data_IF_340537211243
#
_entry.id   IF_340537211243
#
_cell.length_a   1.000
_cell.length_b   1.000
_cell.length_c   1.000
_cell.angle_alpha   90.00
_cell.angle_beta   90.00
_cell.angle_gamma   90.00
#
_symmetry.space_group_name_H-M   'P 1'
#
loop_
_entity.id
_entity.type
_entity.pdbx_description
1 polymer ?
#
# COMPACT_ATOMS: atom_id res chain seq x y z
N UNK A 1 5.82 -10.22 -17.74
CA UNK A 1 5.64 -10.73 -16.35
C UNK A 1 5.25 -9.60 -15.07
N UNK A 2 5.84 -8.40 -14.89
CA UNK A 2 5.63 -7.58 -14.04
C UNK A 2 4.63 -6.52 -14.66
N UNK A 3 4.02 -6.49 -15.24
CA UNK A 3 2.57 -5.84 -15.76
C UNK A 3 1.44 -6.85 -15.07
N UNK A 4 1.19 -8.00 -15.34
CA UNK A 4 0.53 -9.11 -14.63
C UNK A 4 0.52 -9.21 -12.98
N UNK A 5 1.84 -8.83 -12.55
CA UNK A 5 2.24 -8.54 -11.38
C UNK A 5 1.60 -7.28 -10.53
N UNK A 6 2.10 -6.19 -10.99
CA UNK A 6 1.62 -5.25 -11.02
C UNK A 6 -0.25 -4.38 -11.01
N UNK A 7 -0.91 -5.63 -12.27
CA UNK A 7 -2.17 -5.45 -12.10
C UNK A 7 -3.24 -6.43 -10.86
N UNK A 8 -2.45 -7.65 -10.72
CA UNK A 8 -2.94 -8.41 -9.90
C UNK A 8 -2.38 -7.36 -8.69
N UNK A 9 -1.43 -7.22 -8.05
CA UNK A 9 -1.14 -6.84 -6.79
C UNK A 9 -1.90 -5.48 -6.62
N UNK A 10 -2.41 -4.26 -7.43
CA UNK A 10 -2.70 -3.25 -7.58
C UNK A 10 -4.34 -3.24 -7.12
N UNK A 11 -4.67 -4.04 -8.10
CA UNK A 11 -6.03 -4.60 -8.29
C UNK A 11 -6.84 -5.24 -6.87
N UNK A 12 -6.07 -6.27 -6.26
CA UNK A 12 -6.17 -6.51 -5.01
C UNK A 12 -5.90 -5.16 -3.56
N UNK A 13 -4.81 -5.05 -3.72
CA UNK A 13 -4.21 -3.81 -2.92
C UNK A 13 -5.74 -2.91 -2.48
N UNK A 14 -6.28 -2.41 -3.80
CA UNK A 14 -6.80 -1.44 -3.88
C UNK A 14 -8.42 -1.49 -3.12
N UNK A 15 -8.54 -3.21 -3.15
CA UNK A 15 -9.77 -3.41 -2.42
C UNK A 15 -9.61 -3.79 -1.33
N UNK A 16 -8.35 -4.28 -0.32
CA UNK A 16 -8.38 -4.65 0.66
C UNK A 16 -7.13 -4.21 1.32
N UNK A 17 -6.27 -3.30 0.53
CA UNK A 17 -5.46 -2.79 1.15
C UNK A 17 -4.00 -3.69 1.16
N UNK A 18 -2.48 -3.95 0.81
CA UNK A 18 -1.43 -4.65 0.66
C UNK A 18 -0.77 -5.05 -0.61
N UNK A 19 -0.88 -4.19 -1.52
CA UNK A 19 -0.55 -4.20 -3.06
C UNK A 19 0.45 -4.20 -2.50
N UNK A 20 1.59 -3.49 -2.41
CA UNK A 20 3.11 -3.62 -1.54
C UNK A 20 3.29 -5.37 -0.96
N UNK A 21 2.74 -5.47 -0.51
CA UNK A 21 2.49 -7.21 0.30
C UNK A 21 2.93 -8.11 -0.65
N UNK A 22 2.35 -7.62 -1.84
CA UNK A 22 2.76 -8.94 -3.64
C UNK A 22 3.85 -8.29 -3.84
N UNK A 23 3.58 -7.08 -4.45
CA UNK A 23 4.59 -6.60 -5.15
C UNK A 23 5.87 -6.99 -4.76
N UNK A 24 6.40 -6.54 -4.13
CA UNK A 24 7.67 -6.99 -3.60
C UNK A 24 8.50 -8.02 -3.15
N UNK A 25 7.51 -9.23 -2.46
CA UNK A 25 8.04 -10.18 -2.55
C UNK A 25 7.97 -10.93 -4.11
N UNK A 26 6.65 -10.66 -4.41
CA UNK A 26 7.07 -11.62 -6.34
C UNK A 26 8.23 -10.89 -6.69
N UNK A 27 8.73 -9.59 -7.07
CA UNK A 27 9.93 -9.05 -7.34
C UNK A 27 11.05 -9.72 -6.90
N UNK A 28 11.07 -10.13 -5.57
CA UNK A 28 12.14 -10.27 -4.99
C UNK A 28 12.49 -12.05 -5.26
N UNK A 29 11.21 -12.78 -5.64
CA UNK A 29 11.24 -14.17 -6.06
C UNK A 29 11.45 -14.36 -7.38
N UNK A 30 11.75 -13.32 -8.52
CA UNK A 30 11.84 -13.18 -9.53
C UNK A 30 13.36 -13.28 -10.09
N UNK A 31 14.25 -13.14 -8.41
CA UNK A 31 15.77 -12.16 -8.38
C UNK A 31 15.52 -10.83 -8.64
N UNK A 32 15.02 -9.94 -8.61
CA UNK A 32 15.28 -8.30 -8.85
C UNK A 32 15.41 -8.32 -7.12
N UNK A 33 17.03 -7.30 -7.29
CA UNK A 33 16.74 -7.26 -5.46
C UNK A 33 15.86 -6.33 -4.59
N UNK A 34 16.24 -6.89 -3.71
CA UNK A 34 14.66 -5.91 -2.73
C UNK A 34 14.59 -4.67 -3.03
N UNK A 35 15.72 -3.94 -2.69
CA UNK A 35 16.01 -1.99 -2.55
C UNK A 35 15.28 -1.80 -4.05
N UNK A 36 16.29 -2.79 -5.18
CA UNK A 36 15.05 -1.88 -6.51
C UNK A 36 13.45 -2.45 -6.88
N UNK A 37 13.17 -3.35 -6.03
CA UNK A 37 12.24 -4.08 -5.79
C UNK A 37 10.79 -2.86 -5.11
N UNK A 38 11.78 -2.75 -3.84
CA UNK A 38 10.98 -1.39 -3.10
C UNK A 38 10.58 -0.16 -3.67
N UNK A 39 11.53 0.15 -4.73
CA UNK A 39 12.15 1.29 -5.52
C UNK A 39 11.05 1.50 -6.59
N UNK A 40 10.98 0.21 -7.17
CA UNK A 40 9.77 0.05 -8.15
C UNK A 40 8.49 0.18 -7.67
N UNK A 41 8.48 -0.76 -6.80
CA UNK A 41 7.09 -0.22 -5.71
C UNK A 41 6.80 1.15 -5.77
N UNK A 42 7.26 1.86 -5.21
CA UNK A 42 7.32 3.19 -5.16
C UNK A 42 7.11 3.93 -5.87
N UNK A 43 7.65 4.06 -7.23
CA UNK A 43 7.32 4.50 -8.64
C UNK A 43 5.56 4.23 -8.67
N UNK A 44 5.41 2.49 -9.53
CA UNK A 44 4.30 2.03 -9.94
C UNK A 44 3.01 2.40 -8.71
N UNK A 45 3.52 1.78 -7.54
CA UNK A 45 2.35 2.59 -6.77
C UNK A 45 1.95 3.95 -6.46
N UNK A 46 2.84 4.84 -6.62
CA UNK A 46 2.21 5.95 -6.29
C UNK A 46 1.42 6.93 -8.34
N UNK A 47 2.47 6.54 -9.04
CA UNK A 47 1.43 6.29 -10.49
C UNK A 47 0.12 5.44 -10.47
N UNK A 48 0.03 4.68 -10.10
CA UNK A 48 -1.22 3.85 -9.41
C UNK A 48 -2.10 4.88 -8.81
N UNK A 49 -1.68 5.21 -7.88
CA UNK A 49 -2.08 5.98 -6.37
C UNK A 49 -2.67 7.53 -7.54
N UNK A 50 -1.74 7.98 -8.04
CA UNK A 50 -2.31 9.44 -8.71
C UNK A 50 -3.42 9.10 -9.33
N UNK A 51 -3.50 8.07 -10.17
CA UNK A 51 -4.50 7.55 -11.23
C UNK A 51 -6.00 7.69 -10.69
N UNK A 52 -5.96 7.45 -9.54
CA UNK A 52 -6.73 7.13 -8.42
C UNK A 52 -7.41 8.12 -7.89
N UNK A 53 -6.55 8.91 -7.45
CA UNK A 53 -6.96 9.97 -6.77
C UNK A 53 -7.33 10.96 -7.77
N UNK A 54 -7.07 10.94 -8.71
CA UNK A 54 -7.49 11.95 -9.55
C UNK A 54 -8.91 11.60 -10.05
N UNK A 55 -9.12 10.43 -10.24
CA UNK A 55 -10.31 9.76 -10.74
C UNK A 55 -11.87 10.17 -9.51
N UNK A 56 -11.08 9.83 -8.13
CA UNK A 56 -11.90 10.39 -6.78
C UNK A 56 -12.10 11.95 -6.66
N UNK A 57 -10.85 12.81 -7.24
CA UNK A 57 -10.95 14.12 -7.17
C UNK A 57 -12.66 14.36 -9.08
N UNK A 58 -12.30 13.97 -9.90
CA UNK A 58 -13.61 13.89 -10.73
C UNK A 58 -14.83 13.71 -10.33
N UNK A 59 -14.58 12.58 -9.68
CA UNK A 59 -16.13 11.77 -9.17
C UNK A 59 -16.26 13.13 -7.75
N UNK A 60 -15.83 13.58 -7.79
CA UNK A 60 -16.34 14.81 -6.06
C UNK A 60 -16.76 13.87 -5.02
N UNK A 61 -15.90 12.53 -5.08
CA UNK A 61 -15.73 11.77 -3.43
C UNK A 61 -14.79 12.55 -2.88
N UNK A 62 -13.70 13.58 -2.85
CA UNK A 62 -12.74 13.85 -2.19
C UNK A 62 -12.35 15.46 -2.66
N UNK A 63 -12.77 16.03 -1.26
CA UNK A 63 -12.40 17.51 -1.65
C UNK A 63 -10.88 17.57 -1.73
N UNK A 64 -10.38 18.51 -2.41
CA UNK A 64 -8.86 18.79 -2.99
C UNK A 64 -8.13 19.39 -1.61
N UNK A 65 -9.01 20.32 -0.54
CA UNK A 65 -8.48 20.88 0.82
C UNK A 65 -7.88 19.90 1.79
N UNK A 66 -9.02 18.34 1.83
CA UNK A 66 -8.60 17.21 2.29
C UNK A 66 -7.51 16.92 2.13
N UNK A 67 -7.32 16.70 0.49
CA UNK A 67 -6.27 15.98 -0.29
C UNK A 67 -5.12 16.48 0.15
N UNK A 68 -4.65 17.96 0.12
CA UNK A 68 -3.51 18.45 -0.15
C UNK A 68 -2.54 18.31 1.68
N UNK A 69 -3.43 18.27 2.75
CA UNK A 69 -3.06 17.96 4.10
C UNK A 69 -2.15 17.05 3.77
N UNK A 70 -3.19 15.32 3.47
CA UNK A 70 -3.08 14.20 4.39
C UNK A 70 -1.77 14.17 2.81
N UNK A 71 -1.90 14.65 2.09
CA UNK A 71 -0.80 14.30 1.24
C UNK A 71 0.73 14.98 1.10
N UNK A 72 0.39 16.13 2.24
CA UNK A 72 1.90 16.93 2.47
C UNK A 72 2.59 16.15 3.94
N UNK A 73 1.36 15.41 4.58
CA UNK A 73 1.90 14.59 5.89
C UNK A 73 1.97 13.50 5.61
N UNK A 74 1.80 13.09 4.12
CA UNK A 74 2.33 11.55 3.58
C UNK A 74 3.66 11.58 2.87
N UNK A 75 4.07 12.85 2.36
CA UNK A 75 5.22 12.91 1.70
C UNK A 75 6.01 13.29 2.31
N UNK A 76 5.73 14.19 3.37
CA UNK A 76 7.41 14.04 4.71
C UNK A 76 7.78 12.59 5.45
N UNK A 77 6.21 11.83 5.38
CA UNK A 77 6.41 10.59 6.27
C UNK A 77 7.10 9.90 5.09
N UNK A 78 6.77 10.02 4.02
CA UNK A 78 7.51 9.02 3.20
C UNK A 78 9.00 9.55 2.67
N UNK A 79 9.51 10.48 2.72
CA UNK A 79 10.59 10.73 2.59
C UNK A 79 11.75 10.79 3.97
N UNK A 80 10.52 10.57 5.13
CA UNK A 80 11.96 10.32 6.21
C UNK A 80 11.93 8.53 6.48
N UNK A 81 11.20 7.96 5.98
CA UNK A 81 11.05 6.54 6.27
C UNK A 81 12.00 6.08 4.84
N UNK A 82 12.23 6.16 3.79
CA UNK A 82 13.08 6.13 2.19
C UNK A 82 14.00 6.50 2.78
N UNK A 83 14.83 7.77 3.35
CA UNK A 83 15.52 8.23 4.04
C UNK A 83 16.36 6.95 5.27
N UNK A 84 15.52 6.44 6.33
CA UNK A 84 16.14 5.61 6.84
C UNK A 84 16.33 3.98 6.14
N UNK A 85 15.21 3.52 5.13
CA UNK A 85 15.58 2.18 4.50
C UNK A 85 16.79 2.06 3.42
N UNK A 86 16.74 3.47 2.97
CA UNK A 86 18.07 3.57 1.73
C UNK A 86 19.90 3.46 2.42
N UNK A 87 19.70 3.21 3.99
CA UNK A 87 20.70 2.89 3.99
C UNK A 87 20.98 1.76 4.72
N UNK A 88 19.80 0.72 4.86
CA UNK A 88 19.84 -0.63 5.19
C UNK A 88 20.70 -1.49 3.91
N UNK A 89 21.53 -2.89 4.82
CA UNK A 89 21.84 -3.41 3.89
C UNK A 89 20.95 -4.98 3.44
N UNK A 90 21.08 -5.09 2.30
CA UNK A 90 20.02 -5.65 1.00
C UNK A 90 19.80 -7.05 2.60
N UNK A 91 20.25 -8.08 3.19
CA UNK A 91 19.83 -9.26 3.91
C UNK A 91 18.69 -8.40 4.87
N UNK A 92 19.39 -7.19 5.79
CA UNK A 92 18.88 -7.23 6.96
C UNK A 92 17.47 -6.96 6.18
N UNK A 93 17.52 -6.18 5.11
CA UNK A 93 15.98 -5.93 4.52
C UNK A 93 15.13 -6.85 4.42
N UNK A 94 15.52 -7.91 3.59
CA UNK A 94 15.14 -9.43 3.87
C UNK A 94 14.32 -10.12 4.95
N UNK A 95 14.97 -9.88 5.50
CA UNK A 95 14.80 -10.39 6.74
C UNK A 95 13.64 -9.70 7.83
N UNK A 96 13.93 -8.01 7.29
CA UNK A 96 12.73 -7.25 7.91
C UNK A 96 11.74 -7.71 7.25
N UNK A 97 11.44 -7.65 5.79
CA UNK A 97 10.30 -8.35 5.04
C UNK A 97 9.12 -9.24 6.09
N UNK A 98 10.62 -10.76 5.55
CA UNK A 98 9.92 -11.76 6.18
C UNK A 98 8.99 -11.38 7.52
N UNK A 99 9.36 -10.92 8.80
CA UNK A 99 9.37 -10.41 9.84
C UNK A 99 7.49 -9.49 9.83
N UNK A 100 7.84 -8.40 8.94
CA UNK A 100 6.92 -7.21 8.27
C UNK A 100 5.65 -8.25 8.24
N UNK A 101 5.94 -9.21 6.80
CA UNK A 101 5.18 -10.33 6.45
C UNK A 101 3.62 -10.95 7.49
N UNK A 102 4.50 -11.38 8.30
CA UNK A 102 4.51 -12.17 9.56
C UNK A 102 3.62 -11.63 10.15
N UNK A 103 3.83 -10.37 10.69
CA UNK A 103 2.88 -9.04 11.51
C UNK A 103 1.78 -8.93 10.64
N UNK A 104 2.03 -8.01 9.37
CA UNK A 104 0.99 -8.11 8.19
C UNK A 104 -0.25 -9.03 8.01
N UNK A 105 0.22 -9.94 8.42
CA UNK A 105 -0.29 -11.61 8.21
C UNK A 105 -1.15 -11.18 10.02
N UNK A 106 -0.54 -11.50 10.54
CA UNK A 106 -1.47 -11.39 12.17
C UNK A 106 -2.46 -10.41 12.59
N UNK A 107 -2.04 -9.13 11.87
CA UNK A 107 -2.89 -7.93 12.41
C UNK A 107 -4.19 -8.52 11.25
N UNK A 108 -4.06 -9.08 10.10
CA UNK A 108 -5.13 -9.03 9.08
C UNK A 108 -6.28 -10.21 9.58
N UNK A 109 -5.70 -11.04 10.36
CA UNK A 109 -6.48 -12.26 10.85
C UNK A 109 -7.23 -11.71 12.23
N UNK A 110 -5.77 -11.10 13.31
CA UNK A 110 -6.75 -10.92 14.28
C UNK A 110 -8.08 -9.60 14.43
N UNK A 111 -8.08 -8.85 12.79
CA UNK A 111 -8.87 -7.77 12.80
C UNK A 111 -10.26 -8.03 12.62
N UNK A 112 -11.25 -7.90 13.78
CA UNK A 112 -12.86 -8.04 13.23
C UNK A 112 -13.67 -7.08 12.84
N UNK A 113 -12.77 -6.09 12.46
CA UNK A 113 -13.47 -4.62 11.51
C UNK A 113 -13.42 -5.05 10.08
N UNK A 114 -13.18 -6.49 9.98
CA UNK A 114 -13.59 -6.67 8.68
C UNK A 114 -14.29 -7.78 8.23
N UNK A 115 -15.07 -8.45 9.71
CA UNK A 115 -16.32 -9.55 9.47
C UNK A 115 -17.51 -8.30 9.87
N UNK A 116 -17.51 -7.55 11.13
CA UNK A 116 -18.27 -6.85 11.50
C UNK A 116 -19.11 -5.97 10.41
N UNK A 117 -20.42 -5.87 10.08
CA UNK A 117 -21.28 -4.67 9.76
C UNK A 117 -21.20 -3.78 10.45
N UNK A 118 -20.51 -2.91 10.36
CA UNK A 118 -20.19 -1.85 11.20
C UNK A 118 -21.50 -0.70 10.61
N UNK A 119 -22.87 -0.98 11.32
CA UNK A 119 -23.80 -0.20 11.00
C UNK A 119 -23.23 0.99 11.28
N UNK A 120 -23.80 2.06 10.79
CA UNK A 120 -23.01 3.46 10.72
C UNK A 120 -23.95 3.94 11.92
N UNK A 121 -23.80 3.49 13.18
CA UNK A 121 -24.20 5.07 14.24
C UNK A 121 -22.99 5.92 14.24
N UNK A 122 -24.49 6.94 14.06
CA UNK A 122 -23.78 8.06 13.81
C UNK A 122 -22.45 8.57 15.21
N UNK A 123 -21.54 7.69 15.17
CA UNK A 123 -20.26 8.26 16.18
C UNK A 123 -19.64 9.13 15.95
N UNK A 124 -19.40 10.47 16.55
CA UNK A 124 -19.20 11.68 16.54
C UNK A 124 -17.67 11.34 15.77
N UNK A 125 -16.98 11.77 14.54
CA UNK A 125 -16.23 11.13 14.12
C UNK A 125 -15.08 11.98 14.79
N UNK A 126 -14.18 11.06 15.31
CA UNK A 126 -12.83 11.14 16.40
C UNK A 126 -12.02 11.42 15.46
N UNK A 127 -11.16 13.10 16.51
CA UNK A 127 -10.40 14.25 15.38
C UNK A 127 -9.10 13.10 15.36
N UNK A 128 -8.58 13.28 13.97
CA UNK A 128 -7.58 12.45 13.29
C UNK A 128 -6.33 13.24 13.96
N UNK A 129 -5.52 12.56 14.57
CA UNK A 129 -4.41 13.01 15.12
C UNK A 129 -3.38 12.56 13.87
N UNK A 130 -2.81 13.69 13.17
CA UNK A 130 -1.70 13.89 12.15
C UNK A 130 -0.79 12.62 12.22
N UNK A 131 0.20 12.48 13.20
CA UNK A 131 1.10 11.98 13.77
C UNK A 131 0.98 10.31 13.51
N UNK A 132 -0.56 9.61 13.31
CA UNK A 132 -0.51 8.02 13.11
C UNK A 132 -0.67 8.13 11.08
N UNK A 133 -1.31 9.09 10.60
CA UNK A 133 -0.79 9.06 9.35
C UNK A 133 0.51 8.99 8.63
N UNK A 134 1.22 10.12 9.28
CA UNK A 134 2.79 10.10 9.02
C UNK A 134 3.73 9.20 9.43
N UNK A 135 3.30 8.45 10.51
CA UNK A 135 4.07 6.95 10.81
C UNK A 135 3.92 6.03 9.85
N UNK A 136 2.01 6.12 9.39
CA UNK A 136 1.85 4.95 8.24
C UNK A 136 2.85 5.30 6.79
N UNK A 137 2.99 6.72 6.76
CA UNK A 137 3.69 7.13 5.62
C UNK A 137 5.02 7.17 5.50
N UNK A 138 5.45 7.20 7.00
CA UNK A 138 6.94 6.58 6.93
C UNK A 138 7.47 5.42 6.66
N UNK A 139 6.80 4.35 6.95
CA UNK A 139 6.54 2.72 6.85
C UNK A 139 6.29 2.77 5.42
N UNK A 140 5.23 3.30 4.97
CA UNK A 140 4.88 3.24 3.77
C UNK A 140 6.21 3.61 2.54
N UNK A 141 6.81 4.79 2.72
CA UNK A 141 7.44 5.15 1.85
C UNK A 141 9.06 4.45 1.85
N UNK A 142 9.46 4.13 3.43
CA UNK A 142 10.69 3.29 3.34
C UNK A 142 10.61 2.01 2.70
N UNK A 143 9.46 0.92 3.53
CA UNK A 143 9.20 -0.33 2.81
C UNK A 143 7.75 -0.76 2.20
N UNK A 144 6.80 -0.35 2.84
CA UNK A 144 5.28 -0.63 2.12
C UNK A 144 4.97 -1.70 2.65
N UNK A 145 5.28 -2.71 2.57
CA UNK A 145 3.98 -4.06 2.64
C UNK A 145 3.33 -3.78 3.74
N UNK A 146 2.01 -3.78 3.44
CA UNK A 146 0.91 -3.57 4.79
C UNK A 146 0.65 -2.60 4.98
N UNK A 147 1.33 -1.60 4.47
CA UNK A 147 0.87 0.03 4.98
C UNK A 147 -0.31 0.50 4.67
N UNK A 148 -1.00 -0.09 3.58
CA UNK A 148 -1.99 0.47 3.18
C UNK A 148 -3.33 -0.49 4.19
N UNK A 149 -3.33 -1.52 4.31
CA UNK A 149 -4.07 -2.14 5.42
C UNK A 149 -4.47 -2.02 6.78
N UNK A 150 -2.98 -1.20 7.36
CA UNK A 150 -3.08 -0.45 8.25
C UNK A 150 -3.55 0.97 7.96
N UNK A 151 -3.44 1.92 6.85
CA UNK A 151 -4.42 3.33 6.81
C UNK A 151 -5.64 2.49 6.88
N UNK A 152 -6.48 1.82 6.13
CA UNK A 152 -7.83 1.52 6.09
C UNK A 152 -8.07 1.28 7.57
N UNK A 153 -7.25 0.38 8.22
CA UNK A 153 -7.84 0.35 9.49
C UNK A 153 -8.31 1.53 10.55
N UNK A 154 -6.53 2.15 10.36
CA UNK A 154 -7.14 3.44 10.78
C UNK A 154 -7.93 4.45 10.55
N UNK A 155 -8.16 4.66 9.14
CA UNK A 155 -9.52 4.97 9.36
C UNK A 155 -10.91 5.19 9.64
N UNK A 156 -10.78 3.17 9.23
CA UNK A 156 -12.03 3.04 9.84
C UNK A 156 -12.38 2.99 11.42
N UNK A 157 -11.29 2.66 12.21
CA UNK A 157 -11.76 3.13 13.21
C UNK A 157 -11.83 4.59 14.14
N UNK A 158 -11.59 5.57 13.10
CA UNK A 158 -11.56 6.99 12.99
C UNK A 158 -13.49 7.36 12.57
N UNK A 159 -14.12 6.69 12.77
CA UNK A 159 -15.61 5.95 11.78
C UNK A 159 -15.70 6.72 10.34
N UNK A 160 -14.97 6.03 9.70
CA UNK A 160 -15.01 6.19 8.43
C UNK A 160 -15.89 4.82 7.87
N UNK A 161 -16.44 4.82 6.96
CA UNK A 161 -16.88 3.92 6.04
C UNK A 161 -15.87 3.06 4.88
N UNK A 162 -15.49 2.17 5.18
CA UNK A 162 -14.78 1.26 4.25
C UNK A 162 -14.27 2.05 3.15
N UNK A 163 -15.11 2.31 2.30
CA UNK A 163 -15.07 3.07 1.15
C UNK A 163 -14.22 4.72 1.49
N UNK A 164 -14.52 5.12 2.49
CA UNK A 164 -13.79 6.56 2.46
C UNK A 164 -12.93 5.96 3.61
N UNK A 165 -12.34 5.28 3.89
CA UNK A 165 -11.03 4.16 3.93
C UNK A 165 -10.01 4.36 3.45
N UNK A 166 -10.58 3.26 2.15
CA UNK A 166 -10.04 3.45 1.08
C UNK A 166 -9.31 4.21 0.28
N UNK A 167 -10.41 4.97 0.23
CA UNK A 167 -10.13 6.76 -0.68
C UNK A 167 -9.31 7.36 -0.28
N UNK A 168 -9.12 7.35 1.30
CA UNK A 168 -8.15 8.39 2.42
C UNK A 168 -6.87 7.52 1.74
N UNK A 169 -6.89 6.15 1.77
CA UNK A 169 -5.27 5.36 2.05
C UNK A 169 -4.97 5.62 0.40
N UNK A 170 -5.54 6.17 -0.59
CA UNK A 170 -4.90 6.38 -1.66
C UNK A 170 -4.36 7.46 -1.55
N UNK A 171 -4.97 8.86 -0.96
CA UNK A 171 -4.19 9.91 -1.09
C UNK A 171 -2.67 9.63 0.33
N UNK A 172 -3.05 9.21 0.49
CA UNK A 172 -1.71 8.86 1.90
C UNK A 172 -0.69 7.92 1.21
N UNK A 173 -1.14 7.06 -0.19
CA UNK A 173 -0.03 6.26 -0.72
C UNK A 173 0.29 7.17 -1.95
N UNK A 174 -0.58 8.14 -2.47
CA UNK A 174 -0.22 8.84 -3.48
C UNK A 174 1.46 9.99 -2.59
N UNK A 175 0.89 10.65 -1.56
CA UNK A 175 2.20 11.07 -0.65
C UNK A 175 3.37 10.66 -0.49
N UNK A 176 3.02 9.35 0.04
CA UNK A 176 4.05 8.32 0.54
C UNK A 176 4.94 7.92 -0.22
N UNK A 177 4.42 7.24 -1.37
CA UNK A 177 4.92 6.62 -2.32
C UNK A 177 5.71 7.43 -3.30
N UNK A 178 5.57 8.89 -3.63
CA UNK A 178 6.22 10.28 -4.01
C UNK A 178 6.98 10.49 -3.19
N UNK A 179 6.92 11.09 -1.59
CA UNK A 179 8.22 11.30 -1.27
C UNK A 179 9.57 10.01 -0.93
N UNK A 180 9.26 8.92 -0.82
CA UNK A 180 9.51 8.15 -1.56
C UNK A 180 10.00 7.35 -2.56
N UNK A 181 9.90 7.86 -3.72
CA UNK A 181 10.49 7.73 -4.52
C UNK A 181 11.32 8.24 -5.27
N UNK A 182 11.31 9.91 -4.73
CA UNK A 182 12.48 11.20 -4.68
C UNK A 182 13.47 10.59 -4.12
N UNK A 183 13.58 9.84 -2.81
CA UNK A 183 14.57 9.64 -2.47
C UNK A 183 15.55 8.60 -3.27
N UNK A 184 14.51 7.01 -3.27
CA UNK A 184 14.98 6.33 -3.94
C UNK A 184 15.63 6.56 -5.63
N UNK A 185 14.83 7.36 -6.00
CA UNK A 185 15.69 7.85 -7.10
C UNK A 185 17.18 8.33 -7.44
N UNK A 186 17.59 9.26 -6.13
CA UNK A 186 19.04 9.88 -5.70
C UNK A 186 19.77 8.77 -5.58
N UNK A 187 19.16 7.30 -4.87
CA UNK A 187 19.98 6.60 -4.74
C UNK A 187 20.78 5.60 -6.08
N UNK A 188 19.77 5.45 -6.82
CA UNK A 188 20.04 4.84 -8.11
C UNK A 188 19.37 3.24 -8.39
N UNK A 189 18.86 3.16 -7.04
CA UNK A 189 18.06 1.45 -6.94
C UNK A 189 16.94 1.58 -8.62
N UNK A 190 16.28 2.75 -8.76
CA UNK A 190 15.54 2.45 -10.04
C UNK A 190 15.98 1.84 -10.92
N UNK A 191 15.11 0.98 -11.39
CA UNK A 191 15.25 0.60 -12.67
C UNK A 191 14.05 0.72 -13.87
N UNK A 192 13.92 1.84 -14.60
CA UNK A 192 12.68 2.22 -15.35
C UNK A 192 12.26 1.63 -15.80
N UNK A 193 12.42 0.60 -16.71
CA UNK A 193 12.23 -0.97 -17.50
C UNK A 193 10.83 -1.70 -16.45
N UNK A 194 11.84 -1.82 -15.50
CA UNK A 194 10.79 -2.47 -14.42
C UNK A 194 10.02 -1.95 -13.93
N UNK A 195 10.24 -0.20 -13.68
CA UNK A 195 8.95 1.05 -13.21
C UNK A 195 7.76 1.17 -13.99
N UNK A 196 8.51 1.22 -15.33
CA UNK A 196 7.39 1.23 -16.33
C UNK A 196 6.50 0.15 -16.65
N UNK A 197 6.94 -1.32 -16.85
CA UNK A 197 6.03 -1.94 -16.64
C UNK A 197 5.13 -2.41 -15.44
N UNK A 198 5.90 -2.62 -14.57
CA UNK A 198 5.13 -2.36 -13.03
C UNK A 198 3.75 -1.30 -13.39
N UNK A 199 4.47 -0.17 -13.71
CA UNK A 199 2.98 0.95 -13.21
C UNK A 199 1.70 0.82 -14.62
N UNK A 200 2.26 0.47 -15.59
CA UNK A 200 1.09 -0.07 -17.19
C UNK A 200 0.28 -0.90 -15.80
N UNK A 201 0.18 -2.23 -15.76
CA UNK A 201 -0.26 -3.18 -14.71
C UNK A 201 -0.88 -2.75 -13.39
N UNK A 202 0.04 -1.54 -12.68
CA UNK A 202 -0.75 -1.07 -11.66
C UNK A 202 -1.66 -0.10 -11.63
N UNK A 203 -1.79 0.91 -12.87
CA UNK A 203 -2.64 1.73 -13.18
C UNK A 203 -4.04 0.75 -13.30
N UNK A 204 -3.76 -0.01 -14.22
CA UNK A 204 -5.14 -0.34 -14.90
C UNK A 204 -5.69 -1.48 -13.76
N UNK A 205 -4.69 -2.13 -12.87
CA UNK A 205 -5.37 -3.07 -11.65
C UNK A 205 -6.42 -2.01 -10.61
N UNK A 206 -5.60 -0.87 -10.78
CA UNK A 206 -6.17 0.20 -9.07
C UNK A 206 -7.34 1.01 -9.76
N UNK A 207 -7.65 0.99 -11.01
CA UNK A 207 -9.05 1.75 -11.78
C UNK A 207 -9.81 0.39 -11.59
N UNK A 208 -9.76 -0.73 -12.04
CA UNK A 208 -10.66 -1.77 -12.14
C UNK A 208 -10.62 -2.02 -10.71
N UNK A 209 -10.25 -2.22 -9.58
CA UNK A 209 -10.19 -2.05 -8.43
C UNK A 209 -11.23 -1.30 -7.61
N UNK A 210 -10.76 0.10 -7.89
CA UNK A 210 -11.83 1.21 -7.30
C UNK A 210 -13.15 0.95 -8.09
N UNK A 211 -13.34 0.44 -9.05
CA UNK A 211 -15.20 0.39 -10.18
C UNK A 211 -15.39 -0.58 -9.67
N UNK A 212 -15.16 -1.91 -9.07
CA UNK A 212 -15.18 -2.72 -8.25
C UNK A 212 -15.32 -2.92 -6.82
N UNK A 213 -14.76 -1.83 -6.19
CA UNK A 213 -14.87 -1.68 -4.84
C UNK A 213 -16.12 -1.65 -4.13
N UNK A 214 -17.04 -0.78 -4.31
CA UNK A 214 -18.80 -0.79 -4.03
C UNK A 214 -19.21 -2.40 -4.08
N UNK A 215 -18.86 -3.19 -5.22
CA UNK A 215 -19.43 -4.40 -5.55
C UNK A 215 -19.11 -6.03 -4.65
N UNK A 216 -17.74 -5.63 -3.96
CA UNK A 216 -17.21 -6.60 -3.22
C UNK A 216 -16.85 -6.65 -1.97
N UNK A 217 -17.55 -7.77 -1.40
CA UNK A 217 -18.07 -7.90 0.01
C UNK A 217 -16.63 -7.79 0.60
N UNK A 218 -16.51 -7.26 1.53
CA UNK A 218 -15.22 -7.50 2.74
C UNK A 218 -14.49 -8.30 3.14
N UNK A 219 -15.59 -9.52 3.16
CA UNK A 219 -14.95 -11.00 3.78
C UNK A 219 -14.33 -11.25 2.48
N UNK A 220 -14.36 -11.37 1.17
CA UNK A 220 -13.68 -11.93 -0.22
C UNK A 220 -12.18 -11.44 -0.31
N UNK A 221 -12.29 -9.96 -0.01
CA UNK A 221 -11.52 -9.20 0.22
C UNK A 221 -10.52 -9.27 0.96
N UNK A 222 -10.56 -9.73 2.79
CA UNK A 222 -9.82 -10.22 3.51
C UNK A 222 -9.25 -11.73 3.16
N UNK A 223 -9.94 -12.55 2.46
CA UNK A 223 -9.90 -13.97 2.66
C UNK A 223 -8.74 -14.26 1.16
N UNK A 224 -8.86 -13.45 0.08
CA UNK A 224 -7.85 -13.41 -0.91
C UNK A 224 -6.61 -12.38 -0.18
N UNK A 225 -6.64 -11.85 0.46
CA UNK A 225 -5.37 -10.90 1.35
C UNK A 225 -4.47 -12.31 1.68
N UNK A 226 -5.32 -13.21 2.64
CA UNK A 226 -4.64 -13.76 3.69
C UNK A 226 -3.75 -15.24 2.66
N UNK A 227 -4.76 -15.42 1.53
CA UNK A 227 -4.43 -16.69 1.25
C UNK A 227 -2.99 -16.29 0.20
N UNK A 228 -2.94 -14.69 -0.50
CA UNK A 228 -1.51 -14.45 -0.79
C UNK A 228 -0.68 -14.18 -0.05
N UNK A 229 -1.13 -13.54 1.14
CA UNK A 229 0.63 -13.30 2.18
C UNK A 229 1.40 -14.99 2.56
N UNK A 230 -0.08 -15.75 2.65
CA UNK A 230 0.13 -17.45 3.29
C UNK A 230 1.26 -17.78 1.93
N UNK A 231 1.04 -17.96 1.08
CA UNK A 231 1.55 -17.90 -0.26
C UNK A 231 2.97 -17.82 -0.38
N UNK A 232 3.28 -16.24 -0.04
CA UNK A 232 4.18 -15.78 -0.52
C UNK A 232 5.44 -16.10 0.71
N UNK A 233 4.65 -16.03 1.71
CA UNK A 233 5.40 -16.29 2.99
C UNK A 233 6.00 -18.15 2.70
N UNK A 234 5.49 -18.75 2.70
CA UNK A 234 5.91 -20.44 1.84
C UNK A 234 6.71 -20.44 1.19
N UNK A 235 6.63 -19.35 0.07
CA UNK A 235 7.47 -19.21 -1.03
C UNK A 235 9.35 -18.38 -0.30
N UNK A 236 8.89 -17.64 -0.07
CA UNK A 236 9.89 -17.06 1.36
C UNK A 236 10.52 -17.45 1.61
N UNK A 237 9.97 -18.34 2.84
CA UNK A 237 10.87 -19.82 3.55
C UNK A 237 11.30 -20.64 2.42
N UNK A 238 10.86 -20.95 1.26
CA UNK A 238 11.30 -22.12 0.48
C UNK A 238 12.89 -21.78 -0.47
N UNK A 239 12.72 -20.28 -0.45
CA UNK A 239 14.39 -18.96 -1.34
C UNK A 239 15.29 -19.49 -0.30
N UNK A 240 15.00 -19.20 0.90
CA UNK A 240 16.04 -18.57 1.94
C UNK A 240 16.41 -19.75 3.16
N UNK A 241 15.98 -20.80 2.99
CA UNK A 241 16.53 -22.52 3.47
C UNK A 241 16.81 -23.18 2.49
#
# INVERSE_FOLDING_TARGET
>A
MLIFIGLGASFLGTLAGGAGLITVPSMVLTGIPIQTSIATNKFSSGVAAFSSVFYLIRSKQLTIKLIAIYLLVAFFGGINGALVTSHIQEKTMNLAAFFLLCFALLITLKNKEWTEHILVEHKTAKKIKFYIPFLIAAYDGGFGPGSSTFSILYYMKKSHTYMKAVQMTRVLILGSCTGGFLVFYQTGFIQWSYAIAMSIGSIIGSQIGLMLLPKVPKKVAKTLIIMIICLLMIQMIYKFI
#
